data_IF_518192075011
#
_entry.id   IF_518192075011
#
_cell.length_a   1.000
_cell.length_b   1.000
_cell.length_c   1.000
_cell.angle_alpha   90.00
_cell.angle_beta   90.00
_cell.angle_gamma   90.00
#
_symmetry.space_group_name_H-M   'P 1'
#
loop_
_entity.id
_entity.type
_entity.pdbx_description
1 polymer ?
#
# COMPACT_ATOMS: atom_id res chain seq x y z
N UNK A 1 17.78 15.48 -13.25
CA UNK A 1 18.40 15.35 -12.25
C UNK A 1 18.19 14.10 -11.11
N UNK A 2 19.16 13.91 -10.56
CA UNK A 2 18.53 12.40 -9.70
C UNK A 2 18.12 12.87 -8.32
N UNK A 3 17.03 12.45 -8.38
CA UNK A 3 16.43 12.55 -6.91
C UNK A 3 15.90 11.07 -6.40
N UNK A 4 16.33 11.79 -5.07
CA UNK A 4 16.32 10.61 -4.26
C UNK A 4 14.82 10.45 -3.16
N UNK A 5 13.93 9.64 -3.14
CA UNK A 5 13.07 9.53 -1.87
C UNK A 5 13.75 9.04 -0.81
N UNK A 6 13.12 10.16 0.23
CA UNK A 6 13.78 9.45 1.51
C UNK A 6 12.63 9.46 2.35
N UNK A 7 12.35 8.51 3.71
CA UNK A 7 11.45 7.86 4.32
C UNK A 7 11.37 9.17 5.34
N UNK A 8 10.17 9.78 5.90
CA UNK A 8 10.59 10.67 7.43
C UNK A 8 9.56 10.46 7.54
N UNK A 9 8.97 10.81 8.76
CA UNK A 9 8.16 11.52 9.90
C UNK A 9 7.95 12.55 10.70
N UNK A 10 6.85 12.81 10.55
CA UNK A 10 6.59 14.32 11.53
C UNK A 10 6.33 13.51 13.11
N UNK A 11 7.59 14.04 13.76
CA UNK A 11 7.82 13.90 15.40
C UNK A 11 6.91 14.73 16.34
N UNK A 12 6.36 15.97 15.52
CA UNK A 12 5.01 16.62 16.22
C UNK A 12 5.79 18.27 16.21
N UNK A 13 6.95 18.25 15.98
CA UNK A 13 7.60 19.53 15.84
C UNK A 13 8.61 19.97 14.43
N UNK A 14 8.96 18.21 14.15
CA UNK A 14 9.72 18.49 12.06
C UNK A 14 9.75 17.54 11.82
N UNK A 15 9.92 17.59 10.64
CA UNK A 15 10.13 16.51 10.00
C UNK A 15 11.29 15.90 10.20
N UNK A 16 11.66 14.42 10.55
CA UNK A 16 12.86 13.84 10.83
C UNK A 16 12.87 12.69 9.34
N UNK A 17 14.08 12.41 9.14
CA UNK A 17 14.45 11.22 8.66
C UNK A 17 14.62 9.57 9.38
N UNK A 18 14.00 9.04 9.02
CA UNK A 18 13.84 7.45 9.18
C UNK A 18 15.42 6.91 9.05
N UNK A 19 15.87 7.45 8.41
CA UNK A 19 17.72 6.92 7.97
C UNK A 19 18.47 8.08 7.92
N UNK A 20 19.74 8.25 8.05
CA UNK A 20 20.95 8.93 7.91
C UNK A 20 21.46 9.42 7.13
N UNK A 21 21.17 10.49 6.48
CA UNK A 21 20.91 10.96 5.16
C UNK A 21 21.35 12.66 5.16
N UNK A 22 23.22 12.99 4.50
CA UNK A 22 23.31 14.53 4.52
C UNK A 22 22.06 15.16 3.66
N UNK A 23 22.32 16.33 4.35
CA UNK A 23 21.65 17.78 3.82
C UNK A 23 22.31 18.31 3.56
N UNK A 24 22.73 19.14 2.32
CA UNK A 24 23.15 20.56 2.44
C UNK A 24 22.56 21.78 2.65
N UNK A 25 23.46 22.50 3.17
CA UNK A 25 22.66 23.94 3.63
C UNK A 25 21.65 24.40 2.49
N UNK A 26 20.45 24.58 2.69
CA UNK A 26 19.63 25.62 1.40
C UNK A 26 19.27 24.59 0.53
N UNK A 27 19.70 23.60 0.62
CA UNK A 27 18.95 22.29 -0.46
C UNK A 27 17.32 22.26 -0.48
N UNK A 28 17.66 22.13 -1.86
CA UNK A 28 16.10 22.39 -2.40
C UNK A 28 15.41 21.10 -2.01
N UNK A 29 13.93 20.77 -1.53
CA UNK A 29 13.66 19.92 -1.26
C UNK A 29 11.98 19.95 -1.84
N UNK A 30 11.41 18.74 -2.72
CA UNK A 30 10.05 18.58 -2.56
C UNK A 30 9.85 17.32 -1.96
N UNK A 31 8.67 18.28 -0.85
CA UNK A 31 7.65 17.49 0.23
C UNK A 31 7.05 16.46 0.20
N UNK A 32 6.37 15.49 -0.05
CA UNK A 32 5.38 14.69 -0.16
C UNK A 32 4.61 14.47 1.08
N UNK A 33 3.74 14.49 1.58
CA UNK A 33 2.74 14.72 2.53
C UNK A 33 1.48 13.53 2.37
N UNK A 34 1.52 12.01 2.46
CA UNK A 34 0.98 10.98 2.84
C UNK A 34 0.23 11.13 3.90
N UNK A 35 -0.98 11.14 3.36
CA UNK A 35 -2.62 10.62 4.29
C UNK A 35 -2.42 9.32 5.19
N UNK A 36 -2.42 9.32 6.67
CA UNK A 36 -2.85 7.70 7.06
C UNK A 36 -3.80 7.66 6.62
N UNK A 37 -5.11 8.12 5.29
CA UNK A 37 -6.52 7.76 5.16
C UNK A 37 -6.16 6.06 4.50
N UNK A 38 -4.58 5.62 3.83
CA UNK A 38 -5.00 4.46 3.14
C UNK A 38 -4.54 3.49 3.41
N UNK A 39 -4.61 3.64 5.20
CA UNK A 39 -4.64 2.52 6.42
C UNK A 39 -6.55 2.25 6.96
N UNK A 40 -7.02 3.14 6.50
CA UNK A 40 -8.46 2.99 7.03
C UNK A 40 -9.62 1.95 5.83
N UNK A 41 -8.98 2.08 4.70
CA UNK A 41 -9.67 0.80 3.73
C UNK A 41 -8.68 -0.34 3.82
N UNK A 42 -7.71 -0.29 3.91
CA UNK A 42 -6.73 -1.69 3.91
C UNK A 42 -7.27 -2.10 5.00
N UNK A 43 -7.80 -1.94 6.23
CA UNK A 43 -8.45 -3.25 6.80
C UNK A 43 -9.81 -3.74 6.12
N UNK A 44 -10.45 -3.48 5.67
CA UNK A 44 -11.71 -3.48 4.71
C UNK A 44 -11.42 -4.44 3.51
N UNK A 45 -10.33 -4.16 2.76
CA UNK A 45 -10.04 -4.36 1.92
C UNK A 45 -9.55 -5.90 2.27
N UNK A 46 -8.45 -6.06 3.62
CA UNK A 46 -8.38 -7.38 4.24
C UNK A 46 -8.94 -8.29 4.37
N UNK A 47 -10.58 -7.92 5.00
CA UNK A 47 -11.58 -8.42 5.28
C UNK A 47 -11.95 -8.97 4.02
N UNK A 48 -12.36 -8.54 2.94
CA UNK A 48 -13.05 -8.55 1.85
C UNK A 48 -12.24 -9.25 1.20
N UNK A 49 -11.35 -9.45 1.13
CA UNK A 49 -9.92 -10.25 0.73
C UNK A 49 -9.88 -11.46 1.15
N UNK A 50 -9.95 -11.51 2.64
CA UNK A 50 -10.42 -12.93 3.56
C UNK A 50 -11.96 -13.62 3.28
N UNK A 51 -12.48 -12.94 3.32
CA UNK A 51 -14.13 -13.45 2.95
C UNK A 51 -14.60 -13.97 1.36
N UNK A 52 -13.79 -13.75 0.71
CA UNK A 52 -13.68 -13.91 -1.19
C UNK A 52 -12.75 -14.88 -1.14
N UNK A 53 -11.60 -15.65 -0.47
CA UNK A 53 -10.64 -16.52 0.03
C UNK A 53 -11.49 -17.81 0.31
N UNK A 54 -12.11 -17.11 1.37
CA UNK A 54 -12.90 -18.44 2.22
C UNK A 54 -14.25 -18.83 1.61
N UNK A 55 -14.69 -18.06 0.65
CA UNK A 55 -15.74 -18.55 -0.50
C UNK A 55 -15.31 -19.39 -1.40
N UNK A 56 -14.04 -18.82 -2.36
CA UNK A 56 -13.60 -19.85 -3.16
C UNK A 56 -12.92 -20.54 -2.58
N UNK A 57 -12.99 -21.50 -1.44
CA UNK A 57 -12.52 -22.44 -1.15
C UNK A 57 -13.41 -23.83 0.30
N UNK A 58 -14.45 -22.76 0.38
CA UNK A 58 -15.96 -23.28 0.75
C UNK A 58 -16.60 -24.76 0.25
N UNK A 59 -17.26 -25.14 0.98
CA UNK A 59 -18.39 -26.27 1.32
C UNK A 59 -19.32 -25.95 -0.18
N UNK A 60 -19.41 -24.12 -0.39
CA UNK A 60 -20.47 -24.15 -1.51
C UNK A 60 -19.64 -23.96 -2.77
N UNK A 61 -18.41 -23.40 -2.86
CA UNK A 61 -17.90 -23.25 -4.31
C UNK A 61 -18.38 -24.54 -5.48
N UNK A 62 -18.25 -23.81 -6.56
CA UNK A 62 -18.59 -24.36 -8.00
C UNK A 62 -17.64 -25.02 -8.09
N UNK A 63 -18.61 -26.38 -8.73
CA UNK A 63 -17.11 -27.11 -9.97
C UNK A 63 -17.04 -26.01 -11.15
N UNK A 64 -15.91 -26.30 -11.13
CA UNK A 64 -15.11 -25.42 -12.49
C UNK A 64 -15.04 -26.83 -13.63
N UNK A 65 -15.94 -26.95 -14.65
CA UNK A 65 -15.82 -27.31 -15.48
C UNK A 65 -14.74 -26.73 -16.70
N UNK A 66 -14.44 -27.87 -17.86
CA UNK A 66 -14.13 -27.32 -19.14
C UNK A 66 -14.60 -26.68 -19.72
N UNK A 67 -16.08 -26.44 -19.88
CA UNK A 67 -17.25 -25.98 -20.27
C UNK A 67 -17.26 -24.53 -19.98
N UNK A 68 -16.68 -24.40 -18.67
CA UNK A 68 -16.98 -22.96 -18.11
C UNK A 68 -15.82 -21.63 -18.69
N UNK A 69 -14.96 -22.55 -19.82
CA UNK A 69 -13.65 -21.57 -19.90
C UNK A 69 -13.93 -21.02 -21.59
N UNK A 70 -14.05 -19.74 -21.49
CA UNK A 70 -14.29 -19.24 -22.82
C UNK A 70 -13.23 -19.03 -23.35
N UNK A 71 -13.18 -19.54 -24.98
CA UNK A 71 -11.90 -19.08 -25.92
C UNK A 71 -12.03 -18.10 -26.24
N UNK A 72 -10.72 -17.51 -26.15
CA UNK A 72 -10.86 -16.16 -27.19
C UNK A 72 -11.22 -16.18 -28.37
#
# INVERSE_FOLDING_TARGET
MPSVTLKAHFDGQSIVFDEPFELSSNARLLVTVVSPSMDGDRAQWSDLAGSSLALAYGDDEPEYRLADVRYP
#
